data_IF_569981883196
#
_entry.id   IF_569981883196
#
_cell.length_a   1.000
_cell.length_b   1.000
_cell.length_c   1.000
_cell.angle_alpha   90.00
_cell.angle_beta   90.00
_cell.angle_gamma   90.00
#
_symmetry.space_group_name_H-M   'P 1'
#
loop_
_entity.id
_entity.type
_entity.pdbx_description
1 polymer ?
#
# COMPACT_ATOMS: atom_id res chain seq x y z
N UNK A 1 -7.01 -4.07 20.37
CA UNK A 1 -8.95 -4.18 20.77
C UNK A 1 -9.31 -5.42 20.61
N UNK A 2 -10.00 -5.90 21.71
CA UNK A 2 -10.11 -7.56 21.11
C UNK A 2 -11.54 -7.70 21.77
N UNK A 3 -12.21 -8.18 20.75
CA UNK A 3 -13.78 -8.53 20.68
C UNK A 3 -13.78 -9.78 20.81
N UNK A 4 -14.26 -10.48 22.35
CA UNK A 4 -13.92 -11.77 22.53
C UNK A 4 -15.69 -12.60 22.02
N UNK A 5 -15.18 -13.61 21.39
CA UNK A 5 -16.50 -14.49 21.42
C UNK A 5 -16.61 -15.63 20.12
N UNK A 6 -15.90 -15.20 18.97
CA UNK A 6 -15.27 -15.80 17.83
C UNK A 6 -14.07 -16.30 18.37
N UNK A 7 -13.84 -18.04 18.06
CA UNK A 7 -12.57 -18.83 18.06
C UNK A 7 -11.77 -18.21 16.40
N UNK A 8 -10.94 -17.22 17.26
CA UNK A 8 -9.46 -16.91 16.39
C UNK A 8 -9.74 -17.06 14.65
N UNK A 9 -10.67 -16.18 14.35
CA UNK A 9 -10.48 -16.15 12.88
C UNK A 9 -10.65 -15.13 11.96
N UNK A 10 -8.81 -14.97 11.68
CA UNK A 10 -8.29 -14.32 10.73
C UNK A 10 -9.16 -15.00 9.35
N UNK A 11 -9.42 -15.53 9.55
CA UNK A 11 -10.16 -16.75 8.07
C UNK A 11 -11.41 -15.69 7.73
N UNK A 12 -12.43 -14.73 8.65
CA UNK A 12 -13.47 -13.84 8.14
C UNK A 12 -12.96 -12.85 7.99
N UNK A 13 -11.77 -12.18 8.19
CA UNK A 13 -11.10 -10.88 7.38
C UNK A 13 -10.74 -11.71 6.44
N UNK A 14 -9.88 -12.60 6.52
CA UNK A 14 -9.37 -12.66 5.20
C UNK A 14 -9.97 -13.23 3.78
N UNK A 15 -11.29 -13.58 3.67
CA UNK A 15 -12.50 -13.81 3.18
C UNK A 15 -12.70 -12.38 2.64
N UNK A 16 -12.94 -11.14 3.28
CA UNK A 16 -13.14 -10.05 3.02
C UNK A 16 -11.83 -9.48 1.93
N UNK A 17 -11.14 -9.11 2.75
CA UNK A 17 -9.50 -9.02 2.09
C UNK A 17 -9.25 -9.32 0.31
N UNK A 18 -9.19 -10.55 0.81
CA UNK A 18 -8.88 -11.45 -0.62
C UNK A 18 -9.97 -10.57 -1.80
N UNK A 19 -11.58 -10.59 -1.36
CA UNK A 19 -12.01 -10.13 -2.24
C UNK A 19 -12.02 -8.83 -3.09
N UNK A 20 -11.58 -7.79 -1.94
CA UNK A 20 -11.26 -6.35 -1.99
C UNK A 20 -9.72 -5.97 -2.60
N UNK A 21 -8.84 -6.77 -2.18
CA UNK A 21 -7.28 -6.56 -2.90
C UNK A 21 -7.08 -6.94 -4.45
N UNK A 22 -7.60 -7.88 -5.02
CA UNK A 22 -7.10 -7.67 -6.70
C UNK A 22 -8.93 -6.69 -7.23
N UNK A 23 -9.71 -6.02 -6.82
CA UNK A 23 -10.45 -5.21 -7.36
C UNK A 23 -9.97 -3.94 -7.51
N UNK A 24 -9.01 -3.87 -5.88
CA UNK A 24 -8.27 -2.43 -6.28
C UNK A 24 -7.27 -2.96 -7.29
N UNK A 25 -6.41 -3.79 -7.02
CA UNK A 25 -5.24 -3.74 -7.73
C UNK A 25 -5.79 -3.37 -9.51
N UNK A 26 -6.80 -3.99 -10.10
CA UNK A 26 -7.34 -3.99 -11.33
C UNK A 26 -7.63 -2.44 -11.46
N UNK A 27 -8.23 -1.82 -10.83
CA UNK A 27 -8.72 -0.58 -10.82
C UNK A 27 -7.59 0.27 -10.84
N UNK A 28 -6.38 0.43 -9.58
CA UNK A 28 -5.42 1.22 -9.52
C UNK A 28 -4.52 1.04 -10.93
N UNK A 29 -4.08 -0.17 -11.42
CA UNK A 29 -3.67 -0.45 -12.31
C UNK A 29 -4.04 0.08 -13.75
N UNK A 30 -5.37 0.02 -13.57
CA UNK A 30 -6.05 0.38 -15.02
C UNK A 30 -5.86 1.96 -14.98
N UNK A 31 -6.29 2.62 -14.10
CA UNK A 31 -5.50 4.18 -13.63
C UNK A 31 -4.41 4.68 -13.93
N UNK A 32 -3.54 3.89 -13.42
CA UNK A 32 -2.08 4.66 -13.49
C UNK A 32 -2.13 3.67 -15.00
N UNK A 33 -1.97 3.08 -15.89
CA UNK A 33 -1.42 2.88 -17.17
C UNK A 33 -2.35 4.02 -18.31
N UNK A 34 -3.27 4.22 -18.04
CA UNK A 34 -4.30 5.75 -18.26
C UNK A 34 -2.98 6.39 -18.34
N UNK A 35 -3.17 7.24 -17.07
CA UNK A 35 -2.57 8.41 -16.45
C UNK A 35 -0.94 8.58 -17.39
N UNK A 36 -0.09 7.16 -16.95
CA UNK A 36 1.40 6.82 -17.84
C UNK A 36 0.48 7.13 -19.38
N UNK A 37 0.19 6.54 -20.52
CA UNK A 37 -0.27 7.09 -21.76
C UNK A 37 -0.67 8.36 -22.04
N UNK A 38 -1.26 9.27 -21.17
CA UNK A 38 -2.15 10.10 -21.08
C UNK A 38 -0.57 11.36 -21.26
N UNK A 39 0.12 10.92 -20.58
CA UNK A 39 1.90 11.38 -19.82
C UNK A 39 2.78 11.38 -20.92
N UNK A 40 2.60 10.28 -21.34
CA UNK A 40 3.40 10.02 -22.54
C UNK A 40 3.23 11.16 -23.96
N UNK A 41 2.04 11.15 -24.43
CA UNK A 41 0.99 11.72 -25.08
C UNK A 41 1.38 13.24 -25.20
N UNK A 42 2.04 13.83 -23.78
CA UNK A 42 1.89 15.23 -23.64
C UNK A 42 3.40 15.29 -23.38
N UNK A 43 3.90 14.51 -23.87
CA UNK A 43 5.77 14.70 -23.53
C UNK A 43 6.74 15.01 -23.20
N UNK A 44 5.63 14.49 -21.27
CA UNK A 44 6.61 15.50 -20.31
C UNK A 44 8.21 14.73 -19.80
N UNK A 45 8.55 15.98 -19.37
CA UNK A 45 10.11 15.68 -19.29
C UNK A 45 10.68 14.50 -18.05
N UNK A 46 11.02 13.29 -18.50
CA UNK A 46 11.15 12.21 -17.89
C UNK A 46 10.76 11.69 -18.05
N UNK A 47 9.78 11.00 -19.01
CA UNK A 47 8.57 10.09 -19.35
C UNK A 47 7.35 9.95 -18.74
N UNK A 48 6.08 9.73 -19.22
CA UNK A 48 5.00 9.46 -18.14
C UNK A 48 5.26 8.82 -16.79
N UNK A 49 5.55 6.98 -17.69
CA UNK A 49 5.93 6.28 -16.52
C UNK A 49 7.50 6.19 -15.71
N UNK A 50 8.55 7.39 -16.13
CA UNK A 50 9.55 7.38 -14.96
C UNK A 50 9.34 8.43 -13.90
N UNK A 51 8.26 9.13 -14.31
CA UNK A 51 8.03 10.43 -12.92
C UNK A 51 7.15 9.13 -12.34
N UNK A 52 6.00 8.29 -12.82
CA UNK A 52 5.16 7.51 -11.86
C UNK A 52 5.75 6.73 -10.85
N UNK A 53 6.98 6.11 -11.46
CA UNK A 53 8.09 5.06 -11.34
C UNK A 53 8.95 5.71 -10.18
N UNK A 54 9.51 6.87 -10.17
CA UNK A 54 10.36 7.95 -8.94
C UNK A 54 9.52 8.08 -7.79
N UNK A 55 7.87 8.66 -8.03
CA UNK A 55 7.24 8.96 -6.98
C UNK A 55 6.87 7.69 -6.31
N UNK A 56 6.36 6.46 -7.25
CA UNK A 56 5.97 5.84 -6.38
C UNK A 56 7.39 4.76 -5.29
N UNK A 57 8.73 4.91 -5.65
CA UNK A 57 9.85 4.42 -5.13
C UNK A 57 9.93 5.31 -4.12
N UNK A 58 10.04 7.09 -4.06
CA UNK A 58 10.12 7.68 -2.93
C UNK A 58 8.69 7.78 -1.82
N UNK A 59 7.63 7.42 -2.10
CA UNK A 59 6.63 6.57 -1.43
C UNK A 59 6.85 5.72 -0.58
N UNK A 60 7.29 4.64 -1.26
CA UNK A 60 7.88 3.05 -0.75
C UNK A 60 8.85 3.40 0.72
N UNK A 61 9.77 4.46 -0.20
CA UNK A 61 10.68 4.48 0.68
C UNK A 61 10.45 5.13 2.03
N UNK A 62 9.48 6.00 1.80
CA UNK A 62 9.06 7.20 2.90
C UNK A 62 8.37 6.29 4.00
N UNK A 63 7.59 5.66 3.60
CA UNK A 63 6.81 4.55 3.86
C UNK A 63 7.62 3.86 5.27
N UNK A 64 8.62 3.19 4.51
CA UNK A 64 10.10 2.44 4.88
C UNK A 64 10.32 3.46 6.30
N UNK A 65 10.98 4.25 6.02
CA UNK A 65 11.50 4.98 7.16
C UNK A 65 10.47 5.69 8.07
N UNK A 66 9.08 5.56 7.91
CA UNK A 66 8.35 6.15 8.87
C UNK A 66 8.08 4.41 9.29
N UNK A 67 8.24 3.67 8.43
CA UNK A 67 7.86 2.26 9.79
C UNK A 67 8.68 1.98 10.30
N UNK A 68 9.97 2.30 10.10
CA UNK A 68 11.10 2.13 11.31
C UNK A 68 10.72 2.91 12.42
N UNK A 69 11.02 4.66 12.47
CA UNK A 69 10.38 5.48 12.91
C UNK A 69 9.72 5.34 14.28
N UNK A 70 8.27 4.66 13.51
CA UNK A 70 7.94 4.05 14.36
C UNK A 70 7.72 3.24 15.44
N UNK A 71 8.92 1.98 14.62
CA UNK A 71 9.17 0.99 15.49
C UNK A 71 10.09 1.25 16.97
N UNK A 72 11.00 2.41 16.65
CA UNK A 72 11.99 2.55 17.23
C UNK A 72 11.37 3.38 18.59
N UNK A 73 10.41 4.18 17.91
CA UNK A 73 9.84 5.02 18.82
C UNK A 73 8.81 4.63 20.17
N UNK A 74 8.46 3.15 19.37
CA UNK A 74 7.13 2.37 20.15
C UNK A 74 8.20 1.01 20.25
N UNK A 75 9.68 0.75 21.33
CA UNK A 75 9.69 -0.54 21.57
C UNK A 75 9.08 -1.45 22.46
N UNK A 76 7.98 -1.17 22.93
CA UNK A 76 6.82 -1.48 23.12
C UNK A 76 5.75 -2.58 22.67
N UNK A 77 5.63 -2.17 21.78
CA UNK A 77 4.30 -2.30 20.82
C UNK A 77 4.59 -3.49 20.41
N UNK A 78 6.17 -3.93 20.17
CA UNK A 78 6.16 -5.51 19.91
C UNK A 78 5.83 -6.54 21.23
N UNK A 79 5.44 -6.35 22.91
CA UNK A 79 5.29 -6.95 23.62
C UNK A 79 3.84 -7.09 24.00
N UNK A 80 2.81 -5.83 23.56
CA UNK A 80 1.50 -5.70 23.69
C UNK A 80 0.81 -6.31 22.70
N UNK A 81 1.54 -6.28 21.69
CA UNK A 81 0.67 -7.25 20.62
C UNK A 81 1.03 -8.48 20.22
N UNK A 82 2.05 -9.09 20.94
CA UNK A 82 1.91 -10.64 21.63
C UNK A 82 1.40 -11.46 22.17
#
# INVERSE_FOLDING_TARGET
MQIPGFRRSGKSIEMILKRYIPVVTILGGAIIGLVASVSEFFGVFGTGMGILLAVGILYQYYQLLVQEQVAEMYPAFGRVLG
#
